data_IF_359607641971
#
_entry.id   IF_359607641971
#
_cell.length_a   1.000
_cell.length_b   1.000
_cell.length_c   1.000
_cell.angle_alpha   90.00
_cell.angle_beta   90.00
_cell.angle_gamma   90.00
#
_symmetry.space_group_name_H-M   'P 1'
#
loop_
_entity.id
_entity.type
_entity.pdbx_description
1 polymer ?
#
# COMPACT_ATOMS: atom_id res chain seq x y z
N UNK A 1 9.26 -6.34 -10.45
CA UNK A 1 8.26 -7.38 -9.28
C UNK A 1 7.39 -7.76 -9.84
N UNK A 2 7.67 -9.19 -9.94
CA UNK A 2 6.38 -9.78 -10.86
C UNK A 2 5.38 -11.03 -9.80
N UNK A 3 4.30 -10.04 -10.34
CA UNK A 3 2.82 -10.65 -9.85
C UNK A 3 2.46 -10.01 -8.85
N UNK A 4 1.91 -8.95 -8.76
CA UNK A 4 1.41 -7.69 -7.68
C UNK A 4 -0.26 -8.41 -8.52
N UNK A 5 -1.00 -8.90 -7.44
CA UNK A 5 -2.29 -9.30 -7.90
C UNK A 5 -3.52 -8.32 -7.25
N UNK A 6 -2.71 -7.66 -5.97
CA UNK A 6 -3.80 -7.43 -4.99
C UNK A 6 -3.89 -5.18 -5.03
N UNK A 7 -2.49 -5.15 -5.70
CA UNK A 7 -2.65 -3.76 -6.27
C UNK A 7 -2.72 -3.46 -7.59
N UNK A 8 -3.73 -2.12 -7.36
CA UNK A 8 -4.65 -1.58 -8.72
C UNK A 8 -4.06 -0.06 -8.71
N UNK A 9 -3.88 -0.17 -10.27
CA UNK A 9 -3.44 1.07 -10.58
C UNK A 9 -4.44 1.72 -11.24
N UNK A 10 -4.99 2.67 -10.90
CA UNK A 10 -6.63 3.22 -11.94
C UNK A 10 -6.53 4.87 -11.74
N UNK A 11 -5.99 5.53 -13.32
CA UNK A 11 -5.62 6.88 -13.38
C UNK A 11 -7.01 7.64 -12.70
N UNK A 12 -7.74 6.97 -12.85
CA UNK A 12 -9.77 7.31 -12.26
C UNK A 12 -9.93 7.22 -11.22
N UNK A 13 -9.02 6.22 -10.21
CA UNK A 13 -9.27 6.48 -8.93
C UNK A 13 -8.32 6.99 -8.19
N UNK A 14 -8.79 7.94 -7.25
CA UNK A 14 -7.63 8.61 -5.99
C UNK A 14 -6.47 9.21 -6.75
N UNK A 15 -6.50 9.50 -7.75
CA UNK A 15 -5.62 10.05 -8.77
C UNK A 15 -4.55 9.41 -9.09
N UNK A 16 -4.99 8.28 -9.21
CA UNK A 16 -4.06 7.56 -10.06
C UNK A 16 -2.98 6.98 -8.99
N UNK A 17 -3.11 6.91 -7.39
CA UNK A 17 -2.56 6.36 -6.34
C UNK A 17 -2.56 4.99 -6.50
N UNK A 18 -1.72 4.12 -6.11
CA UNK A 18 -1.49 2.66 -6.03
C UNK A 18 -2.37 2.32 -4.80
N UNK A 19 -3.78 1.56 -5.31
CA UNK A 19 -4.95 1.25 -3.84
C UNK A 19 -4.90 -0.44 -4.39
N UNK A 20 -5.44 -0.86 -2.94
CA UNK A 20 -5.71 -2.41 -2.51
C UNK A 20 -7.26 -2.70 -4.12
N UNK A 21 -7.37 -3.95 -4.54
CA UNK A 21 -7.71 -4.34 -5.58
C UNK A 21 -9.15 -3.58 -5.77
N UNK A 22 -9.44 -2.74 -6.52
CA UNK A 22 -10.24 -2.29 -6.82
C UNK A 22 -11.17 -1.26 -5.70
N UNK A 23 -10.45 -1.34 -4.46
CA UNK A 23 -10.68 -0.61 -3.69
C UNK A 23 -10.28 1.10 -3.42
N UNK A 24 -11.12 1.79 -2.64
CA UNK A 24 -10.14 3.02 -2.70
C UNK A 24 -9.27 3.65 -1.23
N UNK A 25 -8.83 2.67 -0.93
CA UNK A 25 -7.91 2.39 -0.27
C UNK A 25 -6.55 2.32 -0.47
N UNK A 26 -5.79 3.08 -0.26
CA UNK A 26 -4.29 3.29 -0.82
C UNK A 26 -3.21 2.57 0.05
N UNK A 27 -2.43 2.30 -0.72
CA UNK A 27 -0.85 1.77 -0.49
C UNK A 27 -0.18 2.50 0.80
N UNK A 28 -0.11 3.83 0.28
CA UNK A 28 0.30 4.84 1.27
C UNK A 28 -0.84 4.93 2.66
N UNK A 29 -2.08 4.72 2.86
CA UNK A 29 -2.96 4.53 3.80
C UNK A 29 -2.76 3.51 4.50
N UNK A 30 -2.08 1.97 4.12
CA UNK A 30 -2.00 0.71 4.65
C UNK A 30 -0.04 1.55 4.89
N UNK A 31 0.31 1.68 4.58
CA UNK A 31 1.93 1.97 5.24
C UNK A 31 1.93 3.16 6.28
N UNK A 32 1.14 4.01 6.06
CA UNK A 32 1.13 4.75 7.11
C UNK A 32 0.59 4.71 8.34
N UNK A 33 -0.41 3.45 8.61
CA UNK A 33 -0.98 2.91 9.82
C UNK A 33 -0.25 2.17 10.62
N UNK A 34 0.22 1.60 9.66
CA UNK A 34 1.54 0.07 10.05
C UNK A 34 3.02 1.43 10.73
N UNK A 35 3.01 2.42 9.91
CA UNK A 35 4.38 3.50 10.53
C UNK A 35 3.82 4.26 11.91
N UNK A 36 2.40 3.93 11.81
CA UNK A 36 1.54 4.75 13.02
C UNK A 36 1.54 3.98 14.44
N UNK A 37 2.19 3.06 14.48
CA UNK A 37 2.37 1.75 15.07
C UNK A 37 0.85 0.69 15.03
N UNK A 38 -0.05 0.52 14.65
CA UNK A 38 -0.84 -0.43 14.25
C UNK A 38 -0.06 -1.58 13.48
N UNK A 39 -1.04 -2.51 14.87
CA UNK A 39 -1.00 -3.84 14.39
C UNK A 39 -1.44 -4.46 12.89
N UNK A 40 -1.53 -5.52 12.17
CA UNK A 40 -2.33 -6.05 11.24
C UNK A 40 -3.67 -6.20 11.49
N UNK A 41 -3.72 -6.85 12.90
CA UNK A 41 -5.31 -7.38 13.36
C UNK A 41 -6.04 -5.79 13.34
N UNK A 42 -5.11 -4.64 14.01
CA UNK A 42 -5.94 -3.32 14.26
C UNK A 42 -6.06 -2.90 12.79
N UNK A 43 -5.58 -2.91 11.99
CA UNK A 43 -5.91 -2.43 10.50
C UNK A 43 -7.23 -3.33 9.57
N UNK A 44 -6.81 -4.83 9.90
CA UNK A 44 -8.02 -5.35 9.71
C UNK A 44 -9.56 -5.20 10.74
N UNK A 45 -9.50 -4.77 11.83
CA UNK A 45 -10.22 -4.40 12.32
C UNK A 45 -11.28 -2.76 12.01
N UNK A 46 -10.12 -1.72 11.60
CA UNK A 46 -10.42 -0.59 11.37
C UNK A 46 -10.89 -0.66 9.52
N UNK A 47 -10.49 -1.74 8.84
CA UNK A 47 -10.50 -2.39 7.59
C UNK A 47 -11.64 -3.15 7.48
N UNK A 48 -12.67 -4.18 7.72
CA UNK A 48 -12.56 -5.59 7.96
C UNK A 48 -13.15 -6.57 6.42
N UNK A 49 -13.20 -5.19 5.43
CA UNK A 49 -13.25 -5.54 4.00
C UNK A 49 -11.74 -6.19 3.51
N UNK A 50 -10.77 -5.52 4.05
CA UNK A 50 -9.05 -5.99 3.59
C UNK A 50 -9.31 -7.52 4.02
N UNK A 51 -8.48 -7.95 3.32
CA UNK A 51 -7.44 -9.51 3.75
C UNK A 51 -6.02 -9.18 4.30
N UNK A 52 -5.75 -9.89 5.12
CA UNK A 52 -4.24 -10.10 5.68
C UNK A 52 -3.30 -10.08 4.80
N UNK A 53 -3.53 -10.57 3.30
CA UNK A 53 -3.02 -10.74 2.13
C UNK A 53 -2.62 -8.95 1.36
N UNK A 54 -3.86 -8.16 1.56
CA UNK A 54 -3.32 -7.43 0.81
C UNK A 54 -2.64 -6.27 1.46
N UNK A 55 -2.65 -6.27 2.88
CA UNK A 55 -1.48 -5.25 3.77
C UNK A 55 -0.34 -5.66 3.48
N UNK A 56 -0.03 -7.47 3.52
CA UNK A 56 1.50 -7.93 3.17
C UNK A 56 1.98 -7.11 1.76
N UNK A 57 0.82 -7.12 0.70
CA UNK A 57 1.11 -6.99 -0.75
C UNK A 57 1.27 -5.38 -0.57
N UNK A 58 0.22 -4.77 0.18
CA UNK A 58 0.93 -3.45 -0.08
C UNK A 58 2.37 -2.80 0.72
N UNK A 59 2.54 -3.79 1.83
CA UNK A 59 4.16 -3.82 2.32
C UNK A 59 5.24 -4.04 1.29
N UNK A 60 4.94 -5.28 0.56
CA UNK A 60 5.56 -5.30 -0.66
C UNK A 60 6.16 -4.38 -1.27
N UNK A 61 4.58 -3.59 -2.35
CA UNK A 61 4.57 -2.70 -3.33
C UNK A 61 5.55 -1.48 -2.68
N UNK A 62 5.18 -1.24 -1.74
CA UNK A 62 5.93 0.21 -0.57
C UNK A 62 7.70 -0.37 -0.59
N UNK A 63 8.05 -1.55 -0.37
CA UNK A 63 9.46 -1.98 0.08
C UNK A 63 9.94 -1.60 -1.75
N UNK A 64 9.88 -2.23 -3.04
CA UNK A 64 9.62 -2.26 -3.77
C UNK A 64 10.03 -0.88 -4.84
N UNK A 65 9.10 0.16 -4.32
CA UNK A 65 8.87 1.76 -5.08
C UNK A 65 9.96 2.20 -4.10
N UNK A 66 10.48 2.03 -2.99
CA UNK A 66 10.99 2.73 -2.08
C UNK A 66 12.84 2.47 -2.76
N UNK A 67 13.14 1.17 -3.58
CA UNK A 67 14.63 1.22 -4.08
C UNK A 67 14.51 1.29 -5.28
N UNK A 68 13.33 1.65 -5.84
CA UNK A 68 13.51 2.18 -7.57
C UNK A 68 13.57 3.38 -7.35
N UNK A 69 13.90 4.22 -6.19
CA UNK A 69 13.80 5.40 -6.22
C UNK A 69 14.87 6.25 -5.42
N UNK A 70 16.22 6.17 -6.01
CA UNK A 70 16.77 7.03 -5.29
C UNK A 70 16.84 8.08 -5.14
N UNK A 71 16.26 8.88 -3.86
CA UNK A 71 16.51 10.16 -3.29
C UNK A 71 17.26 10.78 -3.78
N UNK A 72 17.73 11.80 -4.34
CA UNK A 72 18.91 12.51 -4.80
C UNK A 72 19.42 13.05 -3.40
N UNK A 73 20.84 12.75 -2.47
CA UNK A 73 20.84 13.56 -1.33
C UNK A 73 20.83 14.78 -1.85
N UNK A 74 19.67 15.54 -1.11
CA UNK A 74 19.76 17.06 -0.88
C UNK A 74 21.21 17.81 0.51
N UNK A 75 22.39 17.66 -0.36
CA UNK A 75 22.77 18.82 0.11
C UNK A 75 22.79 20.10 0.15
#
# INVERSE_FOLDING_TARGET
MDNLTRITIDPAVMGGKPCIRGMRVTVGTIVGLIASGLSINEVLKKYPYLEQADIYEALAYAAWRSEEVELPFAS
#
